data_IF_432787541388
#
_entry.id   IF_432787541388
#
_cell.length_a   1.000
_cell.length_b   1.000
_cell.length_c   1.000
_cell.angle_alpha   90.00
_cell.angle_beta   90.00
_cell.angle_gamma   90.00
#
_symmetry.space_group_name_H-M   'P 1'
#
loop_
_entity.id
_entity.type
_entity.pdbx_description
1 polymer ?
#
# COMPACT_ATOMS: atom_id res chain seq x y z
N UNK A 1 56.50 -6.93 10.38
CA UNK A 1 55.94 -7.25 8.65
C UNK A 1 54.24 -8.19 9.11
N UNK A 2 54.59 -8.96 8.94
CA UNK A 2 53.48 -9.92 8.76
C UNK A 2 51.86 -9.17 9.88
N UNK A 3 52.08 -9.29 11.12
CA UNK A 3 51.05 -7.88 11.85
C UNK A 3 51.00 -7.12 11.56
N UNK A 4 51.49 -6.02 10.81
CA UNK A 4 51.48 -5.09 10.38
C UNK A 4 50.26 -5.11 8.80
N UNK A 5 50.84 -5.88 8.09
CA UNK A 5 50.26 -6.57 7.29
C UNK A 5 48.81 -7.05 7.44
N UNK A 6 48.74 -7.64 8.87
CA UNK A 6 46.98 -8.21 9.09
C UNK A 6 46.25 -7.17 9.53
N UNK A 7 47.38 -6.02 10.21
CA UNK A 7 46.32 -4.37 10.69
C UNK A 7 45.40 -3.83 9.71
N UNK A 8 46.43 -3.99 8.59
CA UNK A 8 46.26 -2.67 7.63
C UNK A 8 44.94 -3.53 6.56
N UNK A 9 45.24 -4.68 6.37
CA UNK A 9 44.03 -5.99 5.95
C UNK A 9 42.51 -5.48 6.67
N UNK A 10 42.41 -5.83 8.12
CA UNK A 10 41.59 -5.52 8.65
C UNK A 10 40.76 -4.05 8.77
N UNK A 11 41.88 -2.70 8.91
CA UNK A 11 41.47 -1.78 9.23
C UNK A 11 40.53 -1.27 7.30
N UNK A 12 41.20 -1.75 6.28
CA UNK A 12 40.58 -1.85 5.09
C UNK A 12 38.98 -2.51 4.97
N UNK A 13 39.36 -3.71 5.99
CA UNK A 13 37.96 -4.08 5.66
C UNK A 13 36.79 -3.57 6.40
N UNK A 14 37.15 -2.72 7.50
CA UNK A 14 36.17 -2.08 8.02
C UNK A 14 35.95 -1.20 7.44
N UNK A 15 36.78 -0.51 6.51
CA UNK A 15 36.42 0.80 5.74
C UNK A 15 35.94 0.77 4.92
N UNK A 16 35.85 -0.65 4.07
CA UNK A 16 35.07 -0.95 2.77
C UNK A 16 33.48 -1.76 3.27
N UNK A 17 33.23 -1.57 4.90
CA UNK A 17 32.09 -2.60 5.39
C UNK A 17 31.57 -1.24 5.55
N UNK A 18 31.82 -0.16 6.47
CA UNK A 18 31.60 1.28 6.86
C UNK A 18 30.96 1.65 5.19
N UNK A 19 32.02 1.37 4.21
CA UNK A 19 31.36 2.50 3.03
C UNK A 19 29.96 1.47 2.13
N UNK A 20 29.66 0.03 2.47
CA UNK A 20 28.66 -0.37 2.29
C UNK A 20 27.22 -0.13 2.84
N UNK A 21 27.34 0.14 4.01
CA UNK A 21 26.54 0.48 4.18
C UNK A 21 25.77 1.56 3.93
N UNK A 22 25.33 1.88 2.59
CA UNK A 22 24.14 2.47 2.35
C UNK A 22 23.20 2.81 2.65
N UNK A 23 22.88 4.29 3.36
CA UNK A 23 21.39 4.15 4.20
C UNK A 23 20.20 3.20 3.03
N UNK A 24 19.64 2.45 3.62
CA UNK A 24 18.52 2.05 2.83
C UNK A 24 17.68 3.32 2.17
N UNK A 25 17.74 3.52 1.34
CA UNK A 25 16.83 4.49 0.76
C UNK A 25 15.35 4.34 0.55
N UNK A 26 15.34 5.15 2.00
CA UNK A 26 13.40 5.10 2.40
C UNK A 26 12.74 5.37 1.13
N UNK A 27 12.02 4.24 0.96
CA UNK A 27 10.89 4.35 -0.08
C UNK A 27 10.07 6.16 0.01
N UNK A 28 10.45 6.53 -1.08
CA UNK A 28 9.83 8.07 -0.85
C UNK A 28 8.50 7.34 -0.51
N UNK A 29 7.85 8.09 0.44
CA UNK A 29 6.53 7.89 0.56
C UNK A 29 5.08 8.58 0.30
N UNK A 30 5.80 9.44 -0.77
CA UNK A 30 5.33 9.99 -1.68
C UNK A 30 4.18 9.46 -3.19
N UNK A 31 2.69 10.23 -2.86
CA UNK A 31 1.70 9.39 -3.83
C UNK A 31 1.08 10.72 -4.48
N UNK A 32 0.74 10.72 -5.44
CA UNK A 32 -0.04 12.08 -6.24
C UNK A 32 -1.27 12.09 -5.01
N UNK A 33 -1.76 11.04 -4.87
CA UNK A 33 -2.99 11.08 -3.65
C UNK A 33 -3.38 10.25 -2.85
N UNK A 34 -4.05 10.78 -2.07
CA UNK A 34 -4.26 9.72 -0.28
C UNK A 34 -5.96 9.59 -0.73
N UNK A 35 -6.49 8.61 -0.65
CA UNK A 35 -7.73 8.38 -1.13
C UNK A 35 -8.78 7.63 -0.43
N UNK A 36 -9.42 8.19 0.31
CA UNK A 36 -10.51 7.14 1.37
C UNK A 36 -12.01 6.36 0.86
N UNK A 37 -11.77 5.64 0.38
CA UNK A 37 -12.86 4.88 0.21
C UNK A 37 -13.84 4.72 1.40
N UNK A 38 -14.77 5.17 1.81
CA UNK A 38 -15.85 4.69 2.52
C UNK A 38 -17.07 3.78 2.21
N UNK A 39 -17.05 3.06 2.69
CA UNK A 39 -18.62 2.16 2.26
C UNK A 39 -19.38 2.64 3.29
N UNK A 40 -20.69 2.45 2.89
CA UNK A 40 -22.07 2.33 4.19
C UNK A 40 -22.07 0.95 4.74
N UNK A 41 -22.38 0.39 5.53
CA UNK A 41 -22.76 -0.62 6.48
C UNK A 41 -24.27 -0.56 7.46
N UNK A 42 -24.49 0.71 6.97
CA UNK A 42 -25.75 0.92 7.68
C UNK A 42 -27.04 -0.51 7.38
N UNK A 43 -27.78 -0.37 8.75
CA UNK A 43 -28.89 -1.35 8.84
C UNK A 43 -30.09 -1.45 7.15
N UNK A 44 -29.55 -0.39 6.36
CA UNK A 44 -30.33 -0.61 5.61
C UNK A 44 -29.75 -1.22 4.32
N UNK A 45 -28.17 -1.72 4.59
CA UNK A 45 -27.15 -2.55 3.44
C UNK A 45 -27.48 -3.96 4.08
N UNK A 46 -28.83 -4.31 2.97
CA UNK A 46 -28.23 -5.88 3.13
C UNK A 46 -27.37 -6.46 2.72
N UNK A 47 -27.33 -8.02 2.49
CA UNK A 47 -26.33 -8.32 2.10
C UNK A 47 -25.52 -8.60 0.63
N UNK A 48 -26.71 -8.48 0.04
CA UNK A 48 -26.51 -8.23 -1.58
C UNK A 48 -25.88 -6.90 -1.75
N UNK A 49 -26.66 -5.64 -1.58
CA UNK A 49 -25.98 -4.52 -1.18
C UNK A 49 -24.55 -5.06 -0.99
N UNK A 50 -24.68 -4.81 -0.19
CA UNK A 50 -22.87 -5.37 0.32
C UNK A 50 -22.21 -6.02 -0.15
N UNK A 51 -22.25 -6.88 -0.74
CA UNK A 51 -21.26 -7.54 -1.54
C UNK A 51 -21.08 -6.51 -3.25
N UNK A 52 -22.04 -6.23 -3.71
CA UNK A 52 -21.97 -5.26 -4.74
C UNK A 52 -21.15 -4.34 -4.59
N UNK A 53 -21.60 -3.74 -3.81
CA UNK A 53 -20.77 -2.52 -3.30
C UNK A 53 -19.60 -2.47 -3.23
N UNK A 54 -18.77 -3.98 -2.50
CA UNK A 54 -17.07 -4.33 -2.00
C UNK A 54 -17.08 -4.72 -3.78
N UNK A 55 -17.55 -5.58 -4.66
CA UNK A 55 -17.51 -5.50 -5.89
C UNK A 55 -17.18 -4.39 -7.00
N UNK A 56 -18.08 -3.90 -6.87
CA UNK A 56 -18.06 -2.63 -7.26
C UNK A 56 -16.47 -1.85 -7.66
N UNK A 57 -16.15 -1.73 -5.85
CA UNK A 57 -15.09 -0.67 -5.48
C UNK A 57 -13.86 -2.21 -6.09
N UNK A 58 -14.24 -2.82 -5.69
CA UNK A 58 -12.72 -3.68 -6.24
C UNK A 58 -12.96 -4.23 -7.62
N UNK A 59 -13.55 -3.90 -8.44
CA UNK A 59 -13.96 -3.81 -9.88
C UNK A 59 -13.46 -2.75 -10.71
N UNK A 60 -13.39 -1.18 -9.74
CA UNK A 60 -12.78 -0.13 -10.68
C UNK A 60 -11.45 0.46 -10.01
N UNK A 61 -11.56 -0.59 -9.15
CA UNK A 61 -10.11 0.04 -8.56
C UNK A 61 -8.40 -0.94 -9.73
N UNK A 62 -9.17 -2.11 -10.22
CA UNK A 62 -8.70 -2.89 -11.32
C UNK A 62 -8.79 -2.54 -12.93
N UNK A 63 -9.99 -1.68 -12.67
CA UNK A 63 -10.27 -1.07 -14.28
C UNK A 63 -8.87 -0.46 -15.27
N UNK A 64 -8.78 -0.92 -16.13
CA UNK A 64 -7.94 0.20 -17.00
C UNK A 64 -7.46 1.28 -17.08
N UNK A 65 -8.87 2.02 -17.30
CA UNK A 65 -9.17 3.65 -16.75
C UNK A 65 -8.93 3.99 -15.86
N UNK A 66 -9.39 3.44 -14.86
CA UNK A 66 -8.89 4.03 -13.20
C UNK A 66 -7.37 3.72 -13.13
N UNK A 67 -7.10 2.64 -13.56
CA UNK A 67 -5.51 2.21 -13.17
C UNK A 67 -4.52 3.46 -14.09
N UNK A 68 -5.03 3.99 -15.27
CA UNK A 68 -4.10 4.90 -15.75
C UNK A 68 -4.36 6.32 -15.09
N UNK A 69 -5.67 6.68 -14.71
CA UNK A 69 -5.84 7.60 -13.97
C UNK A 69 -5.30 7.85 -12.64
N UNK A 70 -5.62 6.89 -11.65
CA UNK A 70 -4.07 6.71 -10.83
C UNK A 70 -2.48 6.79 -10.94
N UNK A 71 -2.39 6.50 -11.48
CA UNK A 71 -0.69 7.24 -12.53
C UNK A 71 -0.61 7.79 -13.43
N UNK A 72 -1.41 8.82 -13.46
CA UNK A 72 -1.50 10.09 -14.51
C UNK A 72 -0.51 10.99 -13.62
N UNK A 73 -0.41 11.28 -12.37
CA UNK A 73 0.44 11.87 -11.74
C UNK A 73 1.68 11.99 -11.59
N UNK A 74 2.89 12.90 -10.68
CA UNK A 74 3.81 13.06 -11.05
C UNK A 74 4.81 12.09 -10.61
N UNK A 75 4.05 11.48 -9.51
CA UNK A 75 4.94 10.23 -8.78
C UNK A 75 4.28 9.03 -9.43
N UNK A 76 3.08 8.65 -10.34
CA UNK A 76 2.36 7.40 -11.03
C UNK A 76 2.03 6.86 -10.17
N UNK A 77 0.96 7.53 -8.82
CA UNK A 77 0.67 6.11 -7.48
C UNK A 77 0.09 7.14 -6.68
N UNK A 78 -1.28 6.01 -5.86
CA UNK A 78 -2.07 7.06 -4.82
C UNK A 78 -1.42 5.84 -3.77
N UNK A 79 -2.17 6.36 -2.71
CA UNK A 79 -2.48 5.16 -1.92
C UNK A 79 -4.08 5.82 -1.79
N UNK A 80 -4.65 4.12 -1.47
CA UNK A 80 -5.91 3.64 -0.89
C UNK A 80 -6.15 3.58 0.88
N UNK A 81 -6.65 3.92 1.12
CA UNK A 81 -7.60 3.51 2.36
C UNK A 81 -9.29 3.14 2.61
N UNK A 82 -9.74 1.73 2.34
CA UNK A 82 -10.56 1.40 2.30
C UNK A 82 -11.52 1.72 3.80
N UNK A 83 -13.03 1.61 4.14
CA UNK A 83 -13.08 1.49 5.52
C UNK A 83 -15.02 1.42 5.30
N UNK A 84 -14.93 0.46 6.28
CA UNK A 84 -16.29 0.14 5.90
C UNK A 84 -16.82 1.32 7.30
N UNK A 85 -17.99 1.71 7.36
CA UNK A 85 -18.96 2.83 8.42
C UNK A 85 -20.46 2.77 8.59
N UNK A 86 -20.69 3.15 10.02
CA UNK A 86 -22.20 3.18 10.13
C UNK A 86 -22.41 4.19 11.16
N UNK A 87 -22.14 3.44 12.82
CA UNK A 87 -22.67 4.41 13.54
C UNK A 87 -20.87 5.21 14.32
N UNK A 88 -21.01 5.57 14.82
CA UNK A 88 -20.23 6.38 16.02
C UNK A 88 -19.68 5.00 16.06
N UNK A 89 -20.00 3.90 16.71
CA UNK A 89 -19.57 2.76 17.45
C UNK A 89 -18.73 1.75 16.26
N UNK A 90 -19.81 1.65 14.92
CA UNK A 90 -19.20 0.82 13.46
C UNK A 90 -18.59 1.60 12.67
N UNK A 91 -17.12 1.52 13.04
CA UNK A 91 -16.32 2.30 12.23
C UNK A 91 -14.81 1.09 12.02
N UNK A 92 -14.29 0.82 10.81
CA UNK A 92 -13.29 0.06 10.89
C UNK A 92 -12.59 0.26 9.31
N UNK A 93 -11.18 0.25 9.47
CA UNK A 93 -10.15 0.40 8.34
C UNK A 93 -10.41 -1.67 8.39
N UNK A 94 -10.87 -1.46 6.67
CA UNK A 94 -10.70 -2.84 6.34
C UNK A 94 -9.13 -3.19 5.21
N UNK A 95 -8.56 -1.44 4.52
CA UNK A 95 -7.75 -1.95 4.22
C UNK A 95 -7.08 -0.76 4.30
N UNK A 96 -6.09 -0.60 5.25
CA UNK A 96 -4.94 0.67 5.47
C UNK A 96 -4.39 1.31 4.14
N UNK A 97 -4.19 1.99 4.14
CA UNK A 97 -3.14 2.98 3.62
C UNK A 97 -2.49 1.91 2.62
N UNK A 98 -2.58 2.10 1.47
CA UNK A 98 -2.27 1.05 0.60
C UNK A 98 -1.68 1.80 -0.86
N UNK A 99 -0.14 1.40 -1.38
CA UNK A 99 0.26 2.39 -2.40
C UNK A 99 -0.08 1.52 -3.41
N UNK A 100 -0.67 2.16 -4.97
CA UNK A 100 -1.12 1.42 -5.68
C UNK A 100 -0.89 2.49 -7.24
N UNK A 101 0.41 1.46 -7.18
CA UNK A 101 1.28 2.10 -8.64
C UNK A 101 1.06 0.93 -9.63
N UNK A 102 0.55 -0.41 -9.44
CA UNK A 102 0.86 -1.03 -10.63
C UNK A 102 -0.25 -1.78 -10.30
N UNK A 103 -0.67 -2.84 -11.28
CA UNK A 103 -1.97 -3.80 -11.56
C UNK A 103 -1.65 -4.59 -10.78
N UNK A 104 -0.60 -5.32 -10.22
CA UNK A 104 -0.56 -6.10 -9.09
C UNK A 104 -0.83 -5.81 -7.84
N UNK A 105 -0.21 -4.45 -7.01
CA UNK A 105 -1.45 -3.84 -6.08
C UNK A 105 -2.50 -3.39 -6.42
N UNK A 106 -2.86 -3.30 -7.34
CA UNK A 106 -4.09 -2.59 -7.19
C UNK A 106 -5.65 -4.07 -6.94
N UNK A 107 -4.67 -5.31 -7.51
CA UNK A 107 -5.47 -6.28 -7.31
C UNK A 107 -5.67 -6.70 -5.96
N UNK A 108 -4.29 -6.48 -5.21
CA UNK A 108 -4.13 -6.95 -3.69
C UNK A 108 -4.92 -6.41 -2.86
N UNK A 109 -4.92 -4.77 -3.45
CA UNK A 109 -6.17 -3.98 -2.80
C UNK A 109 -7.74 -4.73 -3.02
N UNK A 110 -8.16 -4.87 -3.82
CA UNK A 110 -8.91 -5.41 -4.53
C UNK A 110 -9.88 -6.90 -3.89
N UNK A 111 -8.69 -7.28 -3.83
CA UNK A 111 -8.57 -8.56 -3.49
C UNK A 111 -8.71 -8.46 -1.82
N UNK A 112 -8.05 -7.98 -1.06
CA UNK A 112 -8.11 -7.62 0.15
C UNK A 112 -10.15 -7.09 0.46
N UNK A 113 -10.38 -6.03 -0.27
CA UNK A 113 -11.72 -5.26 -0.14
C UNK A 113 -12.80 -6.34 -0.76
N UNK A 114 -12.44 -7.49 -1.42
CA UNK A 114 -13.64 -8.54 -1.46
C UNK A 114 -13.46 -9.91 -0.48
N UNK A 115 -12.39 -9.90 -0.36
CA UNK A 115 -12.42 -11.15 0.88
C UNK A 115 -12.33 -10.95 2.60
N UNK A 116 -12.69 -9.59 3.10
CA UNK A 116 -12.69 -9.23 3.95
C UNK A 116 -13.75 -9.59 4.76
N UNK A 117 -13.66 -10.66 6.06
CA UNK A 117 -15.13 -10.67 6.64
C UNK A 117 -16.07 -9.37 6.63
N UNK A 118 -17.38 -9.06 6.50
CA UNK A 118 -18.32 -7.97 6.76
C UNK A 118 -17.98 -7.86 8.49
N UNK A 119 -18.11 -6.77 8.34
CA UNK A 119 -17.61 -5.51 9.31
C UNK A 119 -18.57 -5.53 10.34
#
# INVERSE_FOLDING_TARGET
MARDMAAIVVALAVVISAWAQQPAAAEDGNVDLLLVLAADISRSVDDKKFRLQRDGYAAAIVDPRVMRAMQAGAFGRIAICYMEWASDQDQKVVVDWTRVGSQGEAKDVADRIRDAPRS
#
